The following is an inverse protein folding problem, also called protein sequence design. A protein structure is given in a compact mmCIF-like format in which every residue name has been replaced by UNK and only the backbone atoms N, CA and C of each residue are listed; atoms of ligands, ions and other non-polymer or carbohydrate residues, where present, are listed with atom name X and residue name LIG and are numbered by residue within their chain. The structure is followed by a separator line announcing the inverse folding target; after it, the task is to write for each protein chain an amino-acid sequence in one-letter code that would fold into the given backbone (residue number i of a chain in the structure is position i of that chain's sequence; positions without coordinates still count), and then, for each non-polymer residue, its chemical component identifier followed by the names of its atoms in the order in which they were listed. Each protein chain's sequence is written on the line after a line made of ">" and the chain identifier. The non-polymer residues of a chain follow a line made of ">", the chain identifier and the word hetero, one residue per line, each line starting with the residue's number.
data_IF_633109909495
#
_entry.id   IF_633109909495
#
_cell.length_a   1.000
_cell.length_b   1.000
_cell.length_c   1.000
_cell.angle_alpha   90.00
_cell.angle_beta   90.00
_cell.angle_gamma   90.00
#
_symmetry.space_group_name_H-M   'P 1'
#
loop_
_entity.id
_entity.type
_entity.pdbx_description
1 polymer ?
#
# COMPACT_ATOMS: atom_id res chain seq x y z
N UNK A 1 10.17 -13.32 29.92
CA UNK A 1 10.24 -14.37 28.54
C UNK A 1 8.77 -13.77 28.26
N UNK A 2 8.80 -12.90 26.99
CA UNK A 2 8.76 -13.30 25.75
C UNK A 2 9.74 -11.98 25.40
N UNK A 3 10.76 -12.19 24.87
CA UNK A 3 11.61 -11.24 24.32
C UNK A 3 11.30 -10.24 23.33
N UNK A 4 11.30 -8.92 23.24
CA UNK A 4 11.06 -8.16 22.42
C UNK A 4 12.14 -8.18 21.44
N UNK A 5 11.86 -9.11 20.26
CA UNK A 5 12.09 -9.12 19.19
C UNK A 5 11.93 -7.35 18.47
N UNK A 6 13.69 -6.62 18.30
CA UNK A 6 13.83 -6.26 18.06
C UNK A 6 14.13 -6.60 16.46
N UNK A 7 13.32 -5.88 15.65
CA UNK A 7 13.17 -6.28 14.30
C UNK A 7 14.22 -5.65 13.73
N UNK A 8 15.94 -6.21 13.70
CA UNK A 8 16.62 -5.51 12.82
C UNK A 8 16.66 -5.82 11.80
N UNK A 9 16.66 -4.95 10.97
CA UNK A 9 17.17 -4.82 9.56
C UNK A 9 16.44 -5.45 7.89
N UNK A 10 15.80 -4.00 7.73
CA UNK A 10 15.94 -4.08 6.00
C UNK A 10 15.09 -3.38 5.75
N UNK A 11 15.37 -2.31 4.90
CA UNK A 11 14.24 -1.12 4.21
C UNK A 11 14.00 -2.00 2.72
N UNK A 12 12.80 -3.18 3.20
CA UNK A 12 12.51 -3.85 1.92
C UNK A 12 11.33 -3.13 1.39
N UNK A 13 11.83 -3.13 -0.06
CA UNK A 13 10.61 -1.89 -0.50
C UNK A 13 9.50 -3.59 -1.25
N UNK A 14 8.52 -3.50 -1.89
CA UNK A 14 7.64 -4.07 -2.57
C UNK A 14 7.30 -3.49 -3.55
N UNK A 15 6.99 -4.06 -4.70
CA UNK A 15 6.49 -4.38 -6.07
C UNK A 15 5.11 -4.37 -6.12
N UNK A 16 4.24 -3.40 -6.81
CA UNK A 16 2.78 -3.44 -6.92
C UNK A 16 2.73 -3.34 -8.20
N UNK A 17 1.61 -4.33 -9.09
CA UNK A 17 1.28 -4.39 -10.49
C UNK A 17 -0.08 -3.85 -10.29
N UNK A 18 -0.53 -2.87 -10.57
CA UNK A 18 -2.16 -2.32 -10.63
C UNK A 18 -2.87 -2.05 -11.92
N UNK A 19 -4.14 -2.67 -12.11
CA UNK A 19 -4.83 -2.36 -13.24
C UNK A 19 -4.06 -3.35 -14.55
N UNK A 20 -4.95 -3.34 -15.41
CA UNK A 20 -5.03 -4.28 -16.41
C UNK A 20 -3.74 -3.97 -17.26
N UNK A 21 -2.85 -2.93 -17.44
CA UNK A 21 -2.15 -2.77 -17.46
C UNK A 21 -0.47 -2.85 -16.69
N UNK A 22 -0.82 -2.99 -15.59
CA UNK A 22 0.56 -3.45 -14.82
C UNK A 22 1.48 -2.44 -14.70
N UNK A 23 0.67 -1.08 -13.86
CA UNK A 23 1.50 -0.02 -13.77
C UNK A 23 2.35 -0.49 -12.83
N UNK A 24 3.27 -0.42 -12.63
CA UNK A 24 4.36 -0.55 -11.24
C UNK A 24 4.85 0.41 -10.34
N UNK A 25 4.76 -0.32 -9.05
CA UNK A 25 4.61 0.75 -7.82
C UNK A 25 5.52 -0.20 -6.99
N UNK A 26 6.82 0.91 -6.47
CA UNK A 26 7.93 0.74 -5.60
C UNK A 26 7.42 1.27 -4.24
N UNK A 27 7.37 0.76 -3.04
CA UNK A 27 6.73 1.39 -2.05
C UNK A 27 7.75 0.61 -0.78
N UNK A 28 7.89 1.23 0.32
CA UNK A 28 8.49 0.37 1.43
C UNK A 28 7.72 -0.22 2.04
N UNK A 29 8.03 -1.45 2.49
CA UNK A 29 7.05 -2.09 3.33
C UNK A 29 6.40 -1.74 4.38
N UNK A 30 7.19 -0.77 5.35
CA UNK A 30 7.15 -0.10 6.06
C UNK A 30 5.52 0.96 5.99
N UNK A 31 5.76 1.18 5.36
CA UNK A 31 4.60 2.29 4.61
C UNK A 31 2.99 1.81 4.33
N UNK A 32 3.30 0.55 3.52
CA UNK A 32 1.89 -0.37 3.15
C UNK A 32 1.64 -1.09 4.11
N UNK A 33 2.28 -1.75 4.70
CA UNK A 33 1.79 -2.68 5.84
C UNK A 33 0.98 -1.90 7.07
N UNK A 34 0.72 -1.03 6.85
CA UNK A 34 -0.60 -0.26 8.01
C UNK A 34 -1.61 -0.20 7.69
N UNK A 35 -1.68 -0.49 6.40
CA UNK A 35 -3.08 -1.27 5.76
C UNK A 35 -3.13 -3.00 6.11
N UNK A 36 -4.02 -2.97 7.22
CA UNK A 36 -4.04 -4.68 7.76
C UNK A 36 -4.02 -5.24 6.11
N UNK A 37 -4.73 -4.91 4.95
CA UNK A 37 -4.67 -6.28 3.53
C UNK A 37 -3.53 -6.30 3.45
N UNK A 38 -2.79 -4.87 3.31
CA UNK A 38 -1.28 -5.19 2.65
C UNK A 38 -0.22 -6.04 3.98
N UNK A 39 -0.46 -5.77 5.12
CA UNK A 39 0.14 -6.41 6.27
C UNK A 39 -0.44 -7.73 5.94
N UNK A 40 -1.56 -8.67 5.94
CA UNK A 40 -1.71 -9.46 5.99
C UNK A 40 -0.95 -10.41 4.75
N UNK A 41 -1.37 -9.81 3.44
CA UNK A 41 -0.43 -10.32 2.04
C UNK A 41 0.64 -10.46 1.89
N UNK A 42 1.63 -9.46 2.91
CA UNK A 42 3.01 -9.89 3.22
C UNK A 42 3.34 -10.17 4.23
N UNK A 43 2.92 -10.64 5.34
CA UNK A 43 3.06 -11.57 6.34
C UNK A 43 2.70 -13.07 6.45
N UNK A 44 1.86 -13.49 5.09
CA UNK A 44 1.13 -14.77 5.45
C UNK A 44 2.28 -16.09 4.41
N UNK A 45 2.47 -17.06 4.65
CA UNK A 45 3.15 -17.84 3.91
C UNK A 45 2.55 -17.74 2.21
N UNK A 46 1.98 -16.89 1.92
CA UNK A 46 1.71 -16.49 0.21
C UNK A 46 3.14 -16.10 -0.14
N UNK A 47 2.86 -16.40 -2.27
CA UNK A 47 4.11 -15.98 -2.73
C UNK A 47 4.34 -14.46 -2.49
N UNK A 48 3.60 -13.51 -2.48
CA UNK A 48 3.52 -12.03 -2.38
C UNK A 48 4.77 -12.11 -1.26
N UNK A 49 4.57 -12.22 -0.04
CA UNK A 49 5.34 -12.40 1.20
C UNK A 49 7.00 -12.91 0.83
N UNK A 50 7.02 -13.70 0.28
CA UNK A 50 8.37 -14.44 -0.84
C UNK A 50 8.82 -13.67 -1.40
N UNK A 51 8.26 -13.23 -2.59
CA UNK A 51 8.52 -12.57 -3.98
C UNK A 51 8.97 -11.02 -3.43
N UNK A 52 7.89 -10.12 -2.80
CA UNK A 52 8.17 -9.35 -2.33
C UNK A 52 7.10 -8.50 -3.39
N UNK A 53 6.53 -9.13 -4.64
CA UNK A 53 5.34 -7.99 -5.48
C UNK A 53 4.20 -9.05 -5.62
N UNK A 54 3.11 -7.84 -5.59
CA UNK A 54 2.12 -7.87 -5.12
C UNK A 54 1.04 -7.43 -7.02
N UNK A 55 0.21 -8.18 -7.18
CA UNK A 55 -0.59 -8.29 -8.34
C UNK A 55 -2.20 -8.09 -8.20
N UNK A 56 -2.32 -6.61 -8.56
CA UNK A 56 -3.59 -5.62 -8.63
C UNK A 56 -4.38 -5.80 -9.81
N UNK A 57 -4.89 -6.57 -10.60
CA UNK A 57 -5.60 -6.27 -12.10
C UNK A 57 -6.14 -5.78 -11.89
N UNK A 58 -7.67 -5.72 -10.76
CA UNK A 58 -8.83 -5.15 -11.38
C UNK A 58 -8.63 -3.76 -10.44
N UNK A 59 -7.95 -3.36 -9.72
CA UNK A 59 -7.97 -1.92 -9.12
C UNK A 59 -7.00 -1.05 -9.89
N UNK A 60 -8.00 0.32 -10.12
CA UNK A 60 -7.47 1.38 -10.51
C UNK A 60 -5.95 1.79 -10.42
N UNK A 61 -4.83 1.97 -11.38
CA UNK A 61 -3.79 2.50 -11.17
C UNK A 61 -3.62 4.24 -10.71
N UNK A 62 -4.43 5.46 -11.21
CA UNK A 62 -4.54 6.52 -10.37
C UNK A 62 -4.90 6.07 -9.14
N UNK A 63 -6.19 5.75 -8.53
CA UNK A 63 -6.47 5.56 -7.28
C UNK A 63 -5.35 5.12 -6.55
N UNK A 64 -4.33 4.29 -6.43
CA UNK A 64 -3.52 3.37 -6.00
C UNK A 64 -2.25 4.75 -6.00
N UNK A 65 -2.52 5.51 -6.88
CA UNK A 65 -1.97 6.39 -6.75
C UNK A 65 -1.20 7.63 -5.94
N UNK A 66 -2.35 7.50 -5.21
CA UNK A 66 -3.20 8.70 -4.18
C UNK A 66 -3.22 8.14 -2.85
N UNK A 67 -3.31 6.57 -3.01
CA UNK A 67 -2.92 5.63 -2.02
C UNK A 67 -1.65 6.22 -1.32
N UNK A 68 -0.75 5.65 -1.96
CA UNK A 68 0.46 5.44 -1.94
C UNK A 68 0.98 6.74 -1.68
N UNK A 69 0.67 8.02 -2.25
CA UNK A 69 1.14 8.93 -2.20
C UNK A 69 0.69 9.81 -0.69
N UNK A 70 -0.70 9.43 -0.26
CA UNK A 70 -1.43 9.72 1.19
C UNK A 70 -0.12 8.51 2.44
N UNK A 71 0.13 7.28 1.62
CA UNK A 71 0.72 6.61 2.68
C UNK A 71 2.26 6.98 3.02
N UNK A 72 2.82 7.65 2.43
CA UNK A 72 3.94 8.15 2.39
C UNK A 72 4.08 9.62 3.15
N UNK A 73 2.61 10.24 3.16
CA UNK A 73 3.27 11.79 3.89
C UNK A 73 2.13 11.97 4.71
N UNK A 74 1.73 10.76 5.60
CA UNK A 74 0.57 11.00 6.24
C UNK A 74 0.13 12.08 6.96
N UNK A 75 0.19 13.01 5.22
CA UNK A 75 -1.27 14.08 5.45
C UNK A 75 -1.60 14.29 3.86
N UNK A 76 -2.25 15.33 3.75
CA UNK A 76 -2.40 15.11 2.36
C UNK A 76 -2.20 16.94 2.63
N UNK A 77 -1.63 17.40 1.39
CA UNK A 77 -1.61 18.94 1.14
C UNK A 77 -3.08 19.81 0.99
N UNK A 78 -3.50 20.60 1.60
CA UNK A 78 -4.10 21.86 1.46
C UNK A 78 -4.25 22.30 -0.32
N UNK A 79 -4.65 22.31 -0.26
CA UNK A 79 -5.14 22.44 -2.10
C UNK A 79 -5.70 21.82 -2.94
N UNK A 80 -6.26 20.68 -2.89
CA UNK A 80 -7.08 20.05 -3.47
C UNK A 80 -8.51 20.64 -3.48
N UNK A 81 -9.82 20.58 -4.46
CA UNK A 81 -10.61 20.30 -4.47
C UNK A 81 -11.77 19.64 -3.80
N UNK A 82 -12.82 19.55 -2.97
CA UNK A 82 -14.25 18.86 -2.79
C UNK A 82 -14.01 17.71 -3.38
N UNK A 83 -13.89 17.61 -4.50
CA UNK A 83 -14.14 16.19 -5.45
C UNK A 83 -13.06 15.37 -5.06
N UNK A 84 -11.92 15.89 -4.53
CA UNK A 84 -10.97 15.02 -4.11
C UNK A 84 -10.94 14.27 -2.95
N UNK A 85 -11.90 14.75 -2.43
CA UNK A 85 -12.17 14.35 -0.85
C UNK A 85 -13.76 13.23 -1.01
N UNK A 86 -14.37 13.65 -1.79
CA UNK A 86 -15.16 12.55 -1.93
C UNK A 86 -14.55 11.08 -2.54
N UNK A 87 -13.35 11.35 -3.35
CA UNK A 87 -12.72 9.83 -4.37
C UNK A 87 -12.25 9.09 -3.33
N UNK A 88 -11.36 9.86 -1.98
CA UNK A 88 -10.84 9.45 -0.87
C UNK A 88 -11.88 8.73 0.13
N UNK A 89 -12.64 9.41 0.16
CA UNK A 89 -13.71 8.69 1.10
C UNK A 89 -14.86 7.37 0.52
N UNK A 90 -15.17 7.48 -0.39
CA UNK A 90 -15.27 6.77 -1.24
C UNK A 90 -14.47 5.40 -1.46
N UNK A 91 -13.45 5.36 -1.65
CA UNK A 91 -12.50 4.08 -1.84
C UNK A 91 -11.84 3.59 -0.56
N UNK A 92 -12.10 4.44 1.08
CA UNK A 92 -11.81 3.67 2.41
C UNK A 92 -13.34 3.66 2.73
N UNK A 93 -14.21 3.43 2.35
CA UNK A 93 -15.88 3.12 2.76
C UNK A 93 -16.09 1.68 1.97
N UNK A 94 -15.29 0.84 1.37
CA UNK A 94 -15.36 0.11 0.22
C UNK A 94 -14.06 -0.81 0.70
N UNK A 95 -13.30 -0.52 1.67
CA UNK A 95 -12.08 -1.28 1.93
C UNK A 95 -12.04 -1.14 3.56
#
# INVERSE_FOLDING_TARGET
>A
MTSAHVCATRRRTSTIFVGPKQKEFTIYKEIICESEFFRAAFKSDFAEAKDGTMYLPEDNPDAFDLYAEWAYRKSIRDGHSESYLHSLYDLCSTL
#
